data_IF_973666983852
#
_entry.id   IF_973666983852
#
_cell.length_a   1.000
_cell.length_b   1.000
_cell.length_c   1.000
_cell.angle_alpha   90.00
_cell.angle_beta   90.00
_cell.angle_gamma   90.00
#
_symmetry.space_group_name_H-M   'P 1'
#
loop_
_entity.id
_entity.type
_entity.pdbx_description
1 polymer ?
#
# COMPACT_ATOMS: atom_id res chain seq x y z
N UNK A 1 -27.32 -9.70 3.94
CA UNK A 1 -26.13 -9.64 2.97
C UNK A 1 -25.47 -10.29 3.86
N UNK A 2 -24.26 -11.06 3.66
CA UNK A 2 -23.51 -11.52 4.82
C UNK A 2 -21.87 -11.15 5.03
N UNK A 3 -22.15 -9.79 4.91
CA UNK A 3 -20.84 -9.48 4.61
C UNK A 3 -20.44 -8.36 6.37
N UNK A 4 -19.04 -8.00 7.12
CA UNK A 4 -19.02 -7.29 8.04
C UNK A 4 -17.96 -6.41 7.25
N UNK A 5 -18.30 -5.15 7.62
CA UNK A 5 -17.18 -4.27 6.81
C UNK A 5 -16.59 -3.07 7.77
N UNK A 6 -15.30 -2.35 7.36
CA UNK A 6 -15.01 -1.52 8.21
C UNK A 6 -14.71 -0.59 7.20
N UNK A 7 -14.71 0.89 7.15
CA UNK A 7 -14.26 1.67 6.38
C UNK A 7 -13.43 2.94 6.81
N UNK A 8 -12.76 3.99 6.08
CA UNK A 8 -12.34 5.10 6.46
C UNK A 8 -12.85 6.12 4.73
N UNK A 9 -12.88 7.26 4.90
CA UNK A 9 -13.23 8.02 3.73
C UNK A 9 -13.30 9.23 4.23
N UNK A 10 -13.13 9.92 2.83
CA UNK A 10 -12.84 11.40 3.26
C UNK A 10 -13.53 11.96 1.69
N UNK A 11 -14.31 13.61 1.60
CA UNK A 11 -15.12 13.96 0.50
C UNK A 11 -14.33 14.12 -0.42
N UNK A 12 -14.70 13.99 -1.16
CA UNK A 12 -14.22 13.78 -3.18
C UNK A 12 -13.15 12.89 -3.51
N UNK A 13 -12.22 12.49 -2.69
CA UNK A 13 -11.18 11.65 -2.44
C UNK A 13 -10.61 10.77 -1.92
N UNK A 14 -9.84 10.16 -2.25
CA UNK A 14 -9.51 8.89 -1.44
C UNK A 14 -10.64 7.89 -0.83
N UNK A 15 -10.06 6.58 -0.11
CA UNK A 15 -10.76 6.19 0.98
C UNK A 15 -10.85 4.65 0.59
N UNK A 16 -10.59 3.75 1.81
CA UNK A 16 -10.61 2.42 1.95
C UNK A 16 -11.44 1.50 3.00
N UNK A 17 -11.20 0.23 2.49
CA UNK A 17 -12.53 -0.61 2.94
C UNK A 17 -12.08 -1.98 2.96
N UNK A 18 -12.34 -2.63 4.00
CA UNK A 18 -11.84 -3.92 4.37
C UNK A 18 -13.23 -4.68 4.38
N UNK A 19 -14.09 -5.75 3.57
CA UNK A 19 -15.39 -6.23 3.84
C UNK A 19 -14.83 -7.53 3.90
N UNK A 20 -15.14 -8.50 5.09
CA UNK A 20 -15.19 -9.86 5.50
C UNK A 20 -16.69 -10.55 5.26
N UNK A 21 -16.37 -11.67 4.69
CA UNK A 21 -17.61 -12.61 4.09
C UNK A 21 -18.03 -13.90 5.34
N UNK A 22 -19.07 -13.28 6.46
CA UNK A 22 -19.41 -13.79 7.21
C UNK A 22 -18.49 -13.78 8.70
N UNK A 23 -17.64 -12.58 8.58
CA UNK A 23 -16.96 -12.46 9.77
C UNK A 23 -17.48 -10.48 9.77
N UNK A 24 -17.02 -10.33 10.99
CA UNK A 24 -17.07 -8.68 11.08
C UNK A 24 -15.73 -8.44 11.36
N UNK A 25 -15.26 -7.47 10.86
CA UNK A 25 -13.47 -7.35 10.62
C UNK A 25 -13.40 -6.55 12.37
N UNK A 26 -12.57 -6.86 12.95
CA UNK A 26 -12.25 -5.33 13.92
C UNK A 26 -11.14 -4.72 13.57
N UNK A 27 -11.57 -3.67 13.32
CA UNK A 27 -11.21 -2.11 12.99
C UNK A 27 -9.61 -1.64 14.16
N UNK A 28 -8.92 -2.26 13.87
CA UNK A 28 -7.22 -1.98 15.21
C UNK A 28 -6.55 -0.75 14.65
N UNK A 29 -6.71 -0.15 13.30
CA UNK A 29 -6.24 0.94 12.86
C UNK A 29 -6.73 1.83 11.94
N UNK A 30 -7.20 3.19 12.33
CA UNK A 30 -7.81 3.88 11.19
C UNK A 30 -6.81 5.05 10.00
N UNK A 31 -5.14 5.23 10.63
CA UNK A 31 -4.66 5.47 9.95
C UNK A 31 -3.18 5.54 9.95
N UNK A 32 -2.46 5.88 9.10
CA UNK A 32 -0.88 5.47 9.46
C UNK A 32 -0.02 6.37 9.87
N UNK A 33 0.69 5.34 11.39
CA UNK A 33 1.90 5.93 12.02
C UNK A 33 2.52 6.76 11.45
N UNK A 34 2.98 7.82 12.52
CA UNK A 34 4.50 8.47 12.13
C UNK A 34 3.79 9.66 11.41
N UNK A 35 2.87 10.40 11.70
CA UNK A 35 2.72 11.62 11.17
C UNK A 35 0.85 12.21 11.75
N UNK A 36 0.57 12.96 12.59
CA UNK A 36 -0.52 13.15 13.55
C UNK A 36 -1.36 14.30 12.72
N UNK A 37 -0.73 14.58 11.88
CA UNK A 37 -1.25 15.85 10.93
C UNK A 37 -1.70 15.30 9.57
N UNK A 38 -1.37 14.25 9.09
CA UNK A 38 -1.95 13.24 7.89
C UNK A 38 -2.91 13.23 8.28
N UNK A 39 -4.24 13.50 7.72
CA UNK A 39 -5.33 13.29 7.88
C UNK A 39 -5.92 12.41 6.65
N UNK A 40 -5.55 12.48 5.56
CA UNK A 40 -6.22 11.84 4.63
C UNK A 40 -6.31 10.48 4.71
N UNK A 41 -7.54 9.94 4.37
CA UNK A 41 -8.23 8.27 4.21
C UNK A 41 -7.51 7.61 3.61
N UNK A 42 -6.30 7.22 3.18
CA UNK A 42 -5.61 6.22 2.79
C UNK A 42 -4.76 4.72 3.31
N UNK A 43 -5.59 4.65 4.63
CA UNK A 43 -4.91 3.61 5.41
C UNK A 43 -6.35 3.19 6.15
N UNK A 44 -6.11 1.64 6.25
CA UNK A 44 -6.90 1.35 8.03
C UNK A 44 -6.59 -0.25 8.01
N UNK A 45 -6.57 -0.66 9.28
CA UNK A 45 -5.96 -2.06 9.39
C UNK A 45 -7.52 -2.41 10.48
N UNK A 46 -7.66 -3.83 9.82
CA UNK A 46 -8.61 -5.18 10.72
C UNK A 46 -7.66 -5.96 10.92
N UNK A 47 -8.00 -6.93 12.44
CA UNK A 47 -8.28 -8.33 12.37
C UNK A 47 -9.48 -9.31 11.72
N UNK A 48 -9.37 -9.69 10.98
CA UNK A 48 -10.45 -10.72 10.29
C UNK A 48 -9.44 -12.32 10.18
N UNK A 49 -10.67 -12.88 11.14
CA UNK A 49 -10.33 -14.51 10.78
C UNK A 49 -8.81 -14.79 11.60
N UNK A 50 -8.33 -14.18 12.17
CA UNK A 50 -7.00 -14.32 12.58
C UNK A 50 -6.10 -13.63 12.19
N UNK A 51 -6.23 -12.76 10.77
CA UNK A 51 -4.96 -12.54 9.84
C UNK A 51 -5.11 -10.32 10.06
N UNK A 52 -4.25 -10.05 10.33
CA UNK A 52 -3.78 -8.69 9.87
C UNK A 52 -4.00 -8.14 9.02
N UNK A 53 -5.17 -7.30 8.87
CA UNK A 53 -5.34 -6.87 6.92
C UNK A 53 -4.81 -5.22 7.41
N UNK A 54 -3.50 -4.93 6.61
CA UNK A 54 -3.66 -3.53 6.12
C UNK A 54 -3.92 -3.25 5.09
N UNK A 55 -4.67 -2.66 4.55
CA UNK A 55 -5.89 -1.62 3.48
C UNK A 55 -4.93 -0.43 3.15
N UNK A 56 -4.75 -0.05 2.24
CA UNK A 56 -4.00 1.46 1.84
C UNK A 56 -4.25 1.73 0.61
N UNK A 57 -4.31 3.43 0.24
CA UNK A 57 -4.37 3.68 -1.33
C UNK A 57 -3.07 4.75 -1.06
N UNK A 58 -2.26 4.27 -1.36
CA UNK A 58 -0.85 5.31 -0.90
C UNK A 58 -0.64 6.48 -2.41
N UNK A 59 -0.25 7.57 -1.78
CA UNK A 59 -0.36 8.60 -2.37
C UNK A 59 0.28 8.53 -4.19
N UNK A 60 -0.41 8.83 -5.12
CA UNK A 60 -0.04 8.69 -6.26
C UNK A 60 1.59 9.70 -6.54
N UNK A 61 1.89 10.95 -5.78
CA UNK A 61 2.32 11.60 -6.30
C UNK A 61 2.77 12.58 -7.59
N UNK A 62 2.33 12.31 -8.15
CA UNK A 62 2.47 13.49 -9.54
C UNK A 62 1.47 14.74 -9.31
N UNK A 63 2.29 15.65 -10.13
CA UNK A 63 3.26 15.85 -11.05
C UNK A 63 4.71 15.62 -9.86
N UNK A 64 5.65 15.10 -10.72
CA UNK A 64 7.00 15.18 -9.83
C UNK A 64 8.14 15.96 -10.90
N UNK A 65 9.14 16.27 -10.22
CA UNK A 65 9.04 16.57 -8.82
C UNK A 65 8.16 17.38 -8.17
N UNK A 66 8.27 17.47 -7.10
CA UNK A 66 7.63 18.51 -6.51
C UNK A 66 6.59 18.07 -5.24
N UNK A 67 6.27 19.08 -4.53
CA UNK A 67 5.35 18.66 -3.01
C UNK A 67 4.63 17.29 -2.98
N UNK A 68 4.31 17.00 -3.75
CA UNK A 68 3.18 15.81 -3.85
C UNK A 68 4.15 14.08 -4.09
N UNK A 69 4.85 14.52 -4.59
CA UNK A 69 5.93 13.20 -4.54
C UNK A 69 6.87 13.09 -3.17
N UNK A 70 7.13 14.29 -2.71
CA UNK A 70 7.87 14.35 -1.69
C UNK A 70 7.11 14.03 -0.01
N UNK A 71 5.35 14.47 -0.89
CA UNK A 71 4.17 13.64 0.30
C UNK A 71 4.74 12.33 -0.06
N UNK A 72 4.58 11.83 -1.20
CA UNK A 72 4.80 10.34 -0.98
C UNK A 72 5.57 9.48 -0.65
N UNK A 73 6.65 9.96 -1.14
CA UNK A 73 7.98 9.51 -0.14
C UNK A 73 8.06 9.12 0.91
N UNK A 74 7.88 10.28 1.99
CA UNK A 74 7.75 10.39 3.05
C UNK A 74 6.24 9.97 3.70
N UNK A 75 4.96 9.29 2.99
CA UNK A 75 4.31 8.53 3.37
C UNK A 75 4.74 6.40 3.26
N UNK A 76 5.82 6.47 2.13
CA UNK A 76 6.25 5.34 1.93
C UNK A 76 7.49 4.72 3.04
N UNK A 77 8.15 5.93 3.70
CA UNK A 77 8.93 5.86 4.60
C UNK A 77 8.46 5.48 6.04
N UNK A 78 7.31 6.01 6.43
CA UNK A 78 6.14 5.47 7.50
C UNK A 78 5.67 4.45 7.51
N UNK A 79 4.93 3.75 5.98
CA UNK A 79 4.85 2.94 5.86
C UNK A 79 5.40 1.62 5.78
N UNK A 80 6.77 2.06 5.36
CA UNK A 80 8.07 0.93 5.87
C UNK A 80 8.04 1.00 6.88
N UNK A 81 8.51 1.60 7.96
CA UNK A 81 8.56 1.82 9.30
C UNK A 81 7.47 1.01 9.99
N UNK A 82 6.01 1.32 9.67
CA UNK A 82 4.89 0.48 10.18
C UNK A 82 4.92 -0.76 9.84
N UNK A 83 5.63 -0.98 8.68
CA UNK A 83 5.56 -2.51 8.17
C UNK A 83 6.44 -3.55 9.07
N UNK A 84 7.38 -2.67 9.35
CA UNK A 84 8.46 -3.79 10.25
C UNK A 84 8.25 -3.91 11.61
N UNK A 85 7.46 -2.69 12.21
CA UNK A 85 6.47 -3.03 13.31
C UNK A 85 5.43 -4.14 13.42
N UNK A 86 4.76 -4.50 12.41
CA UNK A 86 3.83 -5.36 11.90
C UNK A 86 3.98 -7.15 11.59
N UNK A 87 5.49 -6.56 11.30
CA UNK A 87 6.55 -7.69 10.91
C UNK A 87 6.87 -8.52 12.70
N UNK A 88 7.34 -7.54 13.29
CA UNK A 88 7.73 -7.67 14.46
C UNK A 88 6.56 -8.81 15.10
N UNK A 89 5.37 -8.60 15.21
CA UNK A 89 4.19 -9.38 15.97
C UNK A 89 4.40 -10.11 15.31
N UNK A 90 5.15 -10.92 14.82
CA UNK A 90 4.95 -12.66 14.51
C UNK A 90 3.41 -13.16 14.13
N UNK A 91 2.19 -11.99 14.20
CA UNK A 91 1.15 -12.52 13.36
C UNK A 91 0.85 -12.59 11.98
N UNK A 92 -0.27 -13.23 11.48
CA UNK A 92 -0.14 -13.38 9.91
C UNK A 92 -0.70 -12.25 9.64
N UNK A 93 0.07 -11.31 8.38
CA UNK A 93 -0.73 -10.01 8.20
C UNK A 93 -0.33 -9.74 6.80
N UNK A 94 -1.15 -9.27 6.17
CA UNK A 94 -1.41 -8.53 4.60
C UNK A 94 -1.69 -7.13 4.21
N UNK A 95 -0.59 -6.77 3.74
CA UNK A 95 -0.29 -5.60 3.23
C UNK A 95 -0.94 -5.51 1.74
N UNK A 96 -1.83 -5.15 1.72
CA UNK A 96 -3.07 -4.92 0.47
C UNK A 96 -3.84 -3.59 0.21
N UNK A 97 -3.24 -3.29 -1.11
CA UNK A 97 -3.68 -2.37 -1.97
C UNK A 97 -3.69 -1.51 -2.86
N UNK A 98 -3.32 0.00 -3.55
CA UNK A 98 -2.46 0.34 -4.24
C UNK A 98 -1.90 1.59 -3.59
N UNK A 99 -0.46 0.49 -3.86
CA UNK A 99 0.91 0.90 -3.83
C UNK A 99 1.34 2.52 -4.18
N UNK A 100 0.79 2.66 -5.47
CA UNK A 100 0.99 3.95 -6.89
C UNK A 100 2.42 3.47 -6.62
N UNK A 101 2.96 2.35 -7.01
CA UNK A 101 4.50 2.10 -7.35
C UNK A 101 4.32 0.89 -8.43
N UNK A 102 5.55 1.45 -8.96
CA UNK A 102 5.61 -0.03 -10.43
C UNK A 102 7.26 -0.55 -10.15
N UNK A 103 6.68 -1.93 -9.34
CA UNK A 103 8.40 -2.36 -8.87
C UNK A 103 9.55 -2.12 -9.45
N UNK A 104 9.27 -3.15 -10.78
CA UNK A 104 9.77 -3.23 -11.82
C UNK A 104 9.36 -2.34 -13.41
N UNK A 105 10.56 -2.46 -14.01
CA UNK A 105 10.19 -1.87 -15.92
C UNK A 105 9.38 -2.53 -16.28
N UNK A 106 8.89 -4.72 -16.08
CA UNK A 106 8.46 -5.31 -16.22
C UNK A 106 6.89 -5.46 -15.83
N UNK A 107 6.49 -4.55 -15.17
CA UNK A 107 5.15 -4.33 -14.23
C UNK A 107 4.68 -3.05 -14.86
N UNK A 108 4.78 -2.82 -15.83
CA UNK A 108 4.37 -1.31 -16.71
C UNK A 108 4.63 -1.87 -18.27
N UNK A 109 3.89 -1.54 -19.30
CA UNK A 109 3.64 -1.38 -20.33
C UNK A 109 4.91 -0.56 -20.98
N UNK A 110 5.31 -1.31 -22.20
CA UNK A 110 6.81 -0.74 -22.47
C UNK A 110 5.97 0.58 -23.38
N UNK A 111 6.70 2.06 -22.78
CA UNK A 111 6.15 3.68 -23.31
C UNK A 111 7.14 4.32 -22.67
N UNK A 112 7.23 5.41 -23.33
CA UNK A 112 8.23 6.84 -22.92
C UNK A 112 6.99 7.62 -22.86
N UNK A 113 5.89 7.07 -22.27
CA UNK A 113 5.03 8.68 -21.68
C UNK A 113 5.03 8.41 -20.49
N UNK A 114 5.36 7.71 -19.58
CA UNK A 114 5.62 7.60 -18.06
C UNK A 114 7.17 7.82 -17.53
N UNK A 115 7.69 7.82 -18.71
CA UNK A 115 9.12 8.44 -17.77
C UNK A 115 9.12 9.55 -17.15
N UNK A 116 8.46 10.41 -16.98
CA UNK A 116 8.15 11.22 -15.96
C UNK A 116 7.09 10.95 -15.07
N UNK A 117 6.53 9.82 -14.75
CA UNK A 117 5.52 9.69 -13.69
C UNK A 117 6.17 9.22 -12.42
N UNK A 118 5.30 9.82 -11.30
CA UNK A 118 5.75 9.42 -10.38
C UNK A 118 6.12 7.78 -9.92
N UNK A 119 5.03 7.44 -10.25
CA UNK A 119 5.43 5.72 -10.21
C UNK A 119 6.48 4.74 -10.13
N UNK A 120 7.56 5.60 -11.62
CA UNK A 120 8.31 4.35 -12.17
C UNK A 120 9.85 4.82 -11.67
N UNK A 121 9.54 6.21 -10.79
CA UNK A 121 11.24 6.91 -10.61
C UNK A 121 11.57 6.32 -9.81
N UNK A 122 12.98 5.91 -9.42
CA UNK A 122 13.89 5.09 -8.83
C UNK A 122 13.48 5.19 -7.30
N UNK A 123 13.09 6.35 -6.71
CA UNK A 123 12.87 6.78 -5.38
C UNK A 123 11.21 5.75 -4.99
N UNK A 124 10.39 6.21 -6.06
CA UNK A 124 9.37 4.78 -5.79
C UNK A 124 9.77 3.59 -5.48
N UNK A 125 10.97 3.05 -6.58
CA UNK A 125 10.85 1.71 -6.63
C UNK A 125 11.52 1.45 -5.33
N UNK A 126 12.44 2.07 -4.98
CA UNK A 126 13.32 2.12 -3.89
C UNK A 126 12.66 2.03 -2.47
N UNK A 127 11.53 2.76 -2.53
CA UNK A 127 10.51 2.57 -1.67
C UNK A 127 9.99 1.16 -1.48
N UNK A 128 9.76 0.55 -2.38
CA UNK A 128 8.83 -0.55 -2.32
C UNK A 128 9.91 -1.65 -2.06
N UNK A 129 11.06 -1.61 -2.57
CA UNK A 129 12.46 -2.41 -2.54
C UNK A 129 12.39 -2.37 -1.43
N UNK A 130 12.97 -1.34 -0.44
CA UNK A 130 13.37 -1.36 0.96
C UNK A 130 12.06 -2.39 1.94
N UNK A 131 10.84 -2.18 1.37
CA UNK A 131 9.51 -3.08 2.29
C UNK A 131 10.03 -3.90 2.18
N UNK A 132 10.14 -5.03 1.21
CA UNK A 132 10.41 -5.61 0.37
C UNK A 132 12.07 -6.92 1.27
N UNK A 133 12.92 -5.66 1.30
CA UNK A 133 13.73 -6.42 2.12
C UNK A 133 13.78 -6.65 3.48
N UNK A 134 12.67 -5.73 4.36
CA UNK A 134 12.08 -6.36 5.72
C UNK A 134 11.68 -7.95 5.93
N UNK A 135 11.37 -8.55 4.71
CA UNK A 135 10.86 -9.71 4.72
C UNK A 135 9.86 -10.19 4.31
N UNK A 136 9.37 -9.09 3.99
CA UNK A 136 7.96 -8.38 3.17
C UNK A 136 7.94 -9.95 1.92
N UNK A 137 6.93 -10.45 1.26
CA UNK A 137 6.40 -10.98 -0.09
C UNK A 137 5.63 -10.91 -0.79
N UNK A 138 6.19 -10.39 -1.74
CA UNK A 138 5.20 -10.01 -3.37
C UNK A 138 4.18 -11.40 -3.69
N UNK A 139 3.21 -11.19 -3.10
CA UNK A 139 2.22 -12.27 -3.23
C UNK A 139 2.28 -12.61 -4.87
N UNK A 140 2.28 -11.38 -5.86
CA UNK A 140 1.96 -11.90 -7.45
C UNK A 140 2.96 -13.13 -7.75
N UNK A 141 4.35 -12.04 -7.48
CA UNK A 141 5.31 -12.59 -7.64
C UNK A 141 6.37 -13.88 -7.55
N UNK A 142 5.54 -14.20 -6.05
CA UNK A 142 5.75 -15.39 -5.55
C UNK A 142 5.22 -16.18 -6.21
N UNK A 143 3.83 -16.06 -6.68
CA UNK A 143 2.87 -17.56 -7.48
C UNK A 143 3.64 -17.13 -9.00
N UNK A 144 3.14 -16.38 -9.51
CA UNK A 144 4.02 -16.19 -10.86
C UNK A 144 4.90 -15.74 -10.85
N UNK A 145 6.29 -16.58 -10.55
CA UNK A 145 7.71 -16.27 -10.38
C UNK A 145 8.17 -16.00 -12.04
N UNK A 146 7.64 -16.60 -13.20
CA UNK A 146 8.05 -16.65 -14.82
C UNK A 146 7.09 -15.82 -15.86
N UNK A 147 6.33 -15.14 -15.23
CA UNK A 147 5.73 -14.24 -15.85
C UNK A 147 6.31 -12.98 -16.25
N UNK A 148 6.67 -12.93 -17.28
CA UNK A 148 6.64 -11.53 -17.78
C UNK A 148 6.13 -10.33 -17.60
N UNK A 149 4.95 -10.32 -17.63
CA UNK A 149 3.86 -9.12 -17.41
C UNK A 149 2.61 -9.20 -16.72
N UNK A 150 2.91 -8.68 -15.58
CA UNK A 150 1.75 -8.51 -14.05
C UNK A 150 1.35 -7.41 -14.15
N UNK A 151 0.13 -6.80 -14.87
CA UNK A 151 -0.60 -5.09 -14.45
C UNK A 151 -1.39 -5.59 -13.81
N UNK A 152 -1.57 -4.42 -12.53
CA UNK A 152 -2.57 -3.70 -11.75
C UNK A 152 -3.12 -2.66 -12.03
#
# INVERSE_FOLDING_TARGET
AGYGAVWKGEPTWNGVAILARGAEPVLTRDALPGDDADRQARYIEAAVDGVVIACLYAPNGNPRPGPKFDYKLAWHERFAAHGADLLDTGLPVALAGDFNIVPESRDIYETRSYDDNALVQPESRAAFAALIEQGWTDALRKVFPREERLYT
#
